data_IF_331292095770
#
_entry.id   IF_331292095770
#
_cell.length_a   1.000
_cell.length_b   1.000
_cell.length_c   1.000
_cell.angle_alpha   90.00
_cell.angle_beta   90.00
_cell.angle_gamma   90.00
#
_symmetry.space_group_name_H-M   'P 1'
#
loop_
_entity.id
_entity.type
_entity.pdbx_description
1 polymer ?
#
# COMPACT_ATOMS: atom_id res chain seq x y z
N UNK A 1 8.59 24.60 -9.15
CA UNK A 1 7.47 24.05 -9.07
C UNK A 1 7.70 21.97 -8.66
N UNK A 2 7.28 21.84 -7.87
CA UNK A 2 7.56 20.80 -6.78
C UNK A 2 7.28 19.29 -7.90
N UNK A 3 8.04 18.75 -8.17
CA UNK A 3 8.14 17.41 -9.12
C UNK A 3 7.04 16.86 -9.08
N UNK A 4 6.42 16.33 -9.71
CA UNK A 4 4.84 15.44 -9.85
C UNK A 4 5.21 14.14 -9.37
N UNK A 5 4.42 13.34 -8.82
CA UNK A 5 4.29 11.98 -8.46
C UNK A 5 3.98 11.09 -9.75
N UNK A 6 4.99 10.34 -9.90
CA UNK A 6 4.95 9.39 -10.82
C UNK A 6 4.26 8.10 -10.74
N UNK A 7 2.92 7.68 -11.42
CA UNK A 7 2.37 7.15 -11.16
C UNK A 7 2.22 5.67 -12.32
N UNK A 8 2.49 4.34 -12.40
CA UNK A 8 2.64 3.52 -13.38
C UNK A 8 1.15 2.69 -13.23
N UNK A 9 0.58 2.53 -14.32
CA UNK A 9 -0.77 1.65 -14.58
C UNK A 9 -0.30 0.73 -15.22
N UNK A 10 -0.72 -1.15 -15.10
CA UNK A 10 -0.40 -1.80 -15.80
C UNK A 10 -1.75 -2.43 -15.98
N UNK A 11 -2.54 -2.87 -17.13
CA UNK A 11 -3.71 -2.79 -17.41
C UNK A 11 -3.96 -3.09 -18.93
N UNK A 12 -4.23 -4.34 -19.54
CA UNK A 12 -4.07 -4.93 -21.12
C UNK A 12 -5.53 -4.13 -21.73
N UNK A 13 -6.37 -3.74 -21.14
CA UNK A 13 -7.24 -3.28 -21.67
C UNK A 13 -6.61 -1.58 -22.12
N UNK A 14 -7.41 -0.88 -23.35
CA UNK A 14 -6.29 0.12 -23.79
C UNK A 14 -7.48 1.40 -23.20
N UNK A 15 -8.35 1.32 -23.28
CA UNK A 15 -9.63 1.84 -23.22
C UNK A 15 -9.63 2.28 -21.25
N UNK A 16 -9.17 1.66 -20.46
CA UNK A 16 -8.72 1.55 -19.09
C UNK A 16 -7.20 2.47 -18.63
N UNK A 17 -6.34 2.13 -19.63
CA UNK A 17 -5.29 2.76 -20.21
C UNK A 17 -5.14 4.21 -20.36
N UNK A 18 -6.16 4.27 -20.74
CA UNK A 18 -6.83 6.12 -21.67
C UNK A 18 -7.53 6.39 -20.38
N UNK A 19 -8.39 6.20 -19.83
CA UNK A 19 -9.04 6.69 -18.23
C UNK A 19 -7.80 6.70 -16.88
N UNK A 20 -7.09 5.73 -16.80
CA UNK A 20 -6.02 6.16 -15.87
C UNK A 20 -5.32 7.50 -16.42
N UNK A 21 -4.69 7.46 -17.65
CA UNK A 21 -4.17 8.79 -17.92
C UNK A 21 -4.74 9.53 -17.78
N UNK A 22 -5.86 10.06 -18.24
CA UNK A 22 -6.96 11.16 -18.24
C UNK A 22 -7.23 11.45 -16.95
N UNK A 23 -8.11 10.54 -15.92
CA UNK A 23 -7.90 11.02 -14.25
C UNK A 23 -6.86 11.28 -13.62
N UNK A 24 -5.72 10.83 -13.50
CA UNK A 24 -4.56 11.22 -13.04
C UNK A 24 -3.87 12.10 -13.81
N UNK A 25 -4.05 12.22 -14.86
CA UNK A 25 -3.09 13.63 -14.80
C UNK A 25 -3.22 14.59 -14.53
N UNK A 26 -5.17 15.04 -14.67
CA UNK A 26 -5.87 15.47 -14.45
C UNK A 26 -5.96 16.06 -12.94
N UNK A 27 -5.42 15.19 -12.39
CA UNK A 27 -5.36 15.05 -10.76
C UNK A 27 -3.84 15.58 -10.51
N UNK A 28 -2.65 16.01 -11.32
CA UNK A 28 -1.76 16.45 -10.94
C UNK A 28 -0.62 15.37 -11.32
N UNK A 29 -0.92 14.09 -11.20
CA UNK A 29 0.23 13.03 -11.20
C UNK A 29 0.79 13.36 -12.90
N UNK A 30 2.29 12.44 -12.97
CA UNK A 30 2.70 12.10 -13.97
C UNK A 30 2.19 10.60 -14.08
N UNK A 31 1.89 10.33 -15.31
CA UNK A 31 1.66 8.60 -15.46
C UNK A 31 2.18 7.94 -16.60
N UNK A 32 2.70 6.71 -16.32
CA UNK A 32 3.16 5.95 -17.07
C UNK A 32 1.92 4.95 -17.03
N UNK A 33 1.57 4.34 -18.52
CA UNK A 33 0.78 3.43 -18.87
C UNK A 33 1.28 2.31 -19.66
N UNK A 34 1.07 1.05 -19.35
CA UNK A 34 1.50 -0.56 -19.76
C UNK A 34 0.76 -1.12 -20.08
N UNK A 35 1.05 -1.80 -21.31
CA UNK A 35 -0.37 -3.03 -21.52
C UNK A 35 0.03 -4.33 -21.01
N UNK A 36 1.27 -4.67 -20.41
CA UNK A 36 1.86 -6.15 -20.14
C UNK A 36 2.72 -6.07 -18.80
N UNK A 37 3.61 -6.84 -18.12
CA UNK A 37 4.59 -7.06 -17.09
C UNK A 37 5.76 -6.45 -17.98
N UNK A 38 6.09 -7.08 -18.99
CA UNK A 38 7.36 -6.62 -19.50
C UNK A 38 7.82 -5.45 -20.10
N UNK A 39 6.73 -4.41 -20.51
CA UNK A 39 6.64 -3.00 -21.08
C UNK A 39 7.42 -2.33 -19.48
N UNK A 40 6.41 -2.58 -18.44
CA UNK A 40 6.40 -2.18 -17.17
C UNK A 40 7.82 -2.62 -16.47
N UNK A 41 8.18 -4.09 -16.44
CA UNK A 41 9.53 -3.95 -15.80
C UNK A 41 10.44 -3.48 -16.91
N UNK A 42 10.35 -3.40 -18.03
CA UNK A 42 11.64 -1.86 -18.95
C UNK A 42 11.59 -0.92 -18.56
N UNK A 43 10.37 0.29 -18.04
CA UNK A 43 10.12 1.10 -17.40
C UNK A 43 10.82 1.24 -16.21
N UNK A 44 10.41 0.26 -15.53
CA UNK A 44 11.39 0.34 -14.29
C UNK A 44 12.69 -0.09 -13.75
N UNK A 45 13.20 -0.13 -14.69
CA UNK A 45 14.85 -0.64 -14.98
C UNK A 45 15.09 1.54 -15.31
N UNK A 46 14.11 2.01 -15.71
CA UNK A 46 14.90 3.73 -15.79
C UNK A 46 14.22 4.55 -15.11
N UNK A 47 12.95 4.39 -14.78
CA UNK A 47 12.60 5.04 -13.44
C UNK A 47 11.78 4.46 -12.39
N UNK A 48 11.62 4.84 -11.07
CA UNK A 48 10.95 3.81 -10.25
C UNK A 48 9.92 4.48 -9.77
N UNK A 49 8.40 4.48 -10.07
CA UNK A 49 7.08 5.37 -9.71
C UNK A 49 7.28 5.19 -8.42
N UNK A 50 6.33 6.31 -7.30
CA UNK A 50 5.80 6.44 -6.26
C UNK A 50 4.29 5.45 -6.19
N UNK A 51 3.56 4.96 -6.81
CA UNK A 51 2.67 3.84 -6.36
C UNK A 51 2.43 2.91 -8.13
N UNK A 52 1.75 2.08 -7.90
CA UNK A 52 1.40 1.48 -9.38
C UNK A 52 -0.04 1.22 -9.37
N UNK A 53 -0.63 0.93 -10.05
CA UNK A 53 -2.21 0.15 -10.44
C UNK A 53 -1.34 -1.01 -11.32
N UNK A 54 -2.20 -2.10 -10.53
CA UNK A 54 -1.69 -3.40 -11.17
C UNK A 54 -3.08 -4.09 -11.70
N UNK A 55 -3.25 -4.58 -12.82
CA UNK A 55 -4.50 -5.46 -12.98
C UNK A 55 -4.18 -6.78 -12.55
N UNK A 56 -5.17 -7.72 -11.89
CA UNK A 56 -5.13 -8.87 -11.62
C UNK A 56 -4.91 -9.81 -13.00
N UNK A 57 -5.93 -9.45 -13.67
CA UNK A 57 -6.26 -10.19 -14.94
C UNK A 57 -4.98 -9.94 -16.25
N UNK A 58 -4.04 -9.87 -16.59
CA UNK A 58 -3.61 -9.54 -17.78
C UNK A 58 -3.35 -10.16 -18.67
N UNK A 59 -3.16 -9.87 -19.78
CA UNK A 59 -3.24 -11.04 -21.19
C UNK A 59 -2.06 -11.69 -21.14
N UNK A 60 -2.45 -13.14 -20.76
CA UNK A 60 -0.83 -13.71 -20.54
C UNK A 60 -0.35 -13.85 -19.82
N UNK A 61 -0.34 -12.96 -18.63
CA UNK A 61 0.35 -12.62 -17.34
C UNK A 61 -0.74 -12.37 -16.22
N UNK A 62 -0.11 -13.15 -14.79
CA UNK A 62 -0.87 -13.17 -14.07
C UNK A 62 -0.38 -11.66 -13.00
N UNK A 63 -0.91 -10.76 -12.95
CA UNK A 63 -0.85 -9.76 -11.78
C UNK A 63 0.17 -9.85 -10.52
N UNK A 64 -0.30 -11.13 -9.91
CA UNK A 64 0.11 -11.43 -8.88
C UNK A 64 1.44 -11.38 -8.68
N UNK A 65 1.92 -12.35 -9.88
CA UNK A 65 3.48 -12.76 -10.31
C UNK A 65 4.31 -11.54 -10.44
N UNK A 66 3.63 -10.59 -11.00
CA UNK A 66 3.94 -8.80 -11.25
C UNK A 66 4.51 -8.75 -9.72
N UNK A 67 3.43 -8.61 -8.84
CA UNK A 67 3.38 -8.23 -7.06
C UNK A 67 4.32 -8.88 -6.53
N UNK A 68 4.52 -10.20 -6.82
CA UNK A 68 5.69 -10.99 -6.07
C UNK A 68 6.95 -10.82 -6.66
N UNK A 69 7.08 -10.25 -7.74
CA UNK A 69 8.29 -9.67 -8.14
C UNK A 69 8.44 -8.35 -7.54
N UNK A 70 7.91 -7.46 -7.49
CA UNK A 70 8.05 -5.97 -7.08
C UNK A 70 8.27 -6.65 -5.46
N UNK A 71 7.60 -6.96 -4.91
CA UNK A 71 8.10 -7.53 -3.12
C UNK A 71 9.23 -7.97 -3.16
N UNK A 72 10.01 -8.89 -3.83
CA UNK A 72 11.42 -9.67 -3.78
C UNK A 72 12.70 -8.77 -4.29
N UNK A 73 12.37 -7.57 -5.16
CA UNK A 73 13.47 -6.67 -5.69
C UNK A 73 13.09 -5.17 -4.52
N UNK A 74 14.59 -5.12 -4.04
CA UNK A 74 14.92 -4.03 -3.13
C UNK A 74 14.23 -2.50 -3.66
N UNK A 75 14.78 -2.35 -5.02
CA UNK A 75 14.21 -0.94 -5.45
C UNK A 75 12.85 -0.59 -5.41
N UNK A 76 12.09 -1.70 -5.27
CA UNK A 76 10.58 -1.98 -5.60
C UNK A 76 9.55 -2.42 -4.43
N UNK A 77 10.50 -2.96 -3.34
CA UNK A 77 9.47 -3.57 -2.23
C UNK A 77 8.56 -2.85 -1.62
N UNK A 78 8.64 -1.15 -1.44
CA UNK A 78 8.25 -0.72 -0.42
C UNK A 78 7.33 0.45 -1.26
N UNK A 79 7.30 0.30 -2.90
CA UNK A 79 6.22 1.25 -3.12
C UNK A 79 4.98 0.60 -3.69
N UNK A 80 3.94 1.46 -2.89
CA UNK A 80 2.82 1.03 -3.17
C UNK A 80 2.15 0.38 -4.21
N UNK A 81 1.10 -0.80 -3.85
CA UNK A 81 1.03 -1.36 -4.93
C UNK A 81 -0.60 -1.50 -4.89
N UNK A 82 -1.66 -0.40 -5.58
CA UNK A 82 -3.21 -1.04 -5.77
C UNK A 82 -3.42 -1.93 -7.05
N UNK A 83 -4.01 -3.21 -6.12
CA UNK A 83 -4.18 -4.41 -7.12
C UNK A 83 -5.67 -3.71 -7.96
N UNK A 84 -5.88 -3.89 -9.37
CA UNK A 84 -7.51 -3.83 -9.73
C UNK A 84 -7.80 -4.89 -10.16
N UNK A 85 -9.21 -5.22 -10.15
CA UNK A 85 -9.71 -6.40 -9.94
C UNK A 85 -11.35 -5.98 -10.39
N UNK A 86 -12.14 -7.45 -11.28
CA UNK A 86 -13.19 -7.61 -11.39
C UNK A 86 -13.93 -7.68 -10.05
N UNK A 87 -15.36 -7.06 -10.26
CA UNK A 87 -16.09 -7.26 -8.98
C UNK A 87 -16.88 -8.49 -8.91
N UNK A 88 -15.89 -9.51 -7.51
CA UNK A 88 -17.25 -10.27 -7.20
C UNK A 88 -15.85 -11.26 -6.44
N UNK A 89 -14.49 -11.30 -6.79
CA UNK A 89 -13.54 -12.09 -6.24
C UNK A 89 -12.91 -12.06 -4.81
N UNK A 90 -13.78 -12.22 -3.58
CA UNK A 90 -13.06 -12.27 -2.67
C UNK A 90 -12.00 -13.18 -2.22
N UNK A 91 -11.68 -13.98 -2.62
CA UNK A 91 -10.38 -14.83 -2.89
C UNK A 91 -9.06 -14.05 -3.23
N UNK A 92 -9.90 -13.56 -4.47
CA UNK A 92 -8.51 -12.66 -5.01
C UNK A 92 -7.55 -11.79 -3.98
N UNK A 93 -8.76 -10.42 -3.29
CA UNK A 93 -8.51 -9.95 -2.32
C UNK A 93 -7.53 -10.36 -1.26
N UNK A 94 -7.94 -11.23 -0.77
CA UNK A 94 -7.37 -11.93 0.52
C UNK A 94 -5.53 -12.30 -0.27
N UNK A 95 -5.78 -13.03 -1.89
CA UNK A 95 -4.31 -13.65 -1.67
C UNK A 95 -3.37 -12.29 -1.98
N UNK A 96 -3.80 -11.41 -2.85
CA UNK A 96 -3.25 -10.07 -2.81
C UNK A 96 -2.77 -9.51 -2.01
N UNK A 97 -3.38 -9.56 -0.97
CA UNK A 97 -3.00 -8.92 0.59
C UNK A 97 -1.98 -9.67 1.06
N UNK A 98 -2.08 -10.64 1.21
CA UNK A 98 -1.47 -11.64 1.09
C UNK A 98 -0.09 -11.70 0.98
N UNK A 99 0.20 -11.22 -0.99
CA UNK A 99 1.21 -10.86 -1.17
C UNK A 99 1.60 -9.48 -1.45
N UNK A 100 1.40 -9.02 -0.44
CA UNK A 100 2.02 -7.62 0.04
C UNK A 100 1.50 -6.57 -0.74
N UNK A 101 0.15 -6.72 -1.69
CA UNK A 101 -0.59 -5.14 -2.62
C UNK A 101 -0.93 -4.42 -1.02
N UNK A 102 -1.00 -3.85 -1.01
CA UNK A 102 -1.33 -2.21 -0.09
C UNK A 102 -3.01 -1.94 -0.27
N UNK A 103 -3.63 -2.13 -1.41
CA UNK A 103 -5.08 -1.52 -1.12
C UNK A 103 -5.47 -2.49 -2.61
N UNK A 104 -6.89 -2.56 -3.00
CA UNK A 104 -7.36 -2.70 -3.89
C UNK A 104 -8.30 -2.06 -4.78
N UNK A 105 -8.81 -1.82 -5.73
CA UNK A 105 -9.83 -1.10 -6.97
C UNK A 105 -10.84 -1.72 -7.13
N UNK A 106 -12.08 -2.43 -6.66
CA UNK A 106 -12.93 -2.79 -8.31
C UNK A 106 -13.33 -2.33 -8.98
N UNK A 107 -12.94 -3.27 -10.34
CA UNK A 107 -13.89 -2.72 -11.02
C UNK A 107 -15.89 -3.24 -11.16
N UNK A 108 -16.70 -2.10 -11.88
CA UNK A 108 -15.96 -1.17 -12.18
C UNK A 108 -15.62 -0.01 -11.05
N UNK A 109 -15.12 0.95 -11.58
CA UNK A 109 -14.97 2.01 -10.51
C UNK A 109 -14.96 3.50 -10.80
N UNK A 110 -14.83 4.47 -9.96
CA UNK A 110 -15.70 5.96 -10.33
C UNK A 110 -13.73 6.50 -10.57
N UNK A 111 -13.93 7.80 -10.82
CA UNK A 111 -12.18 8.36 -11.17
C UNK A 111 -12.46 9.19 -9.91
N UNK A 112 -12.88 9.49 -8.87
CA UNK A 112 -12.87 10.37 -7.97
C UNK A 112 -12.17 8.79 -6.81
N UNK A 113 -12.65 7.91 -6.94
CA UNK A 113 -12.71 6.66 -5.70
C UNK A 113 -11.02 6.60 -6.49
N UNK A 114 -10.70 6.23 -7.83
CA UNK A 114 -9.17 6.16 -8.33
C UNK A 114 -8.39 6.86 -7.36
N UNK A 115 -8.77 8.31 -7.80
CA UNK A 115 -7.39 9.38 -7.65
C UNK A 115 -7.61 9.25 -6.09
N UNK A 116 -8.73 9.08 -5.03
CA UNK A 116 -8.49 9.17 -3.64
C UNK A 116 -8.12 7.78 -3.41
N UNK A 117 -7.82 6.34 -3.59
CA UNK A 117 -7.04 5.45 -3.31
C UNK A 117 -5.50 5.59 -3.47
N UNK A 118 -5.22 6.30 -4.69
CA UNK A 118 -3.60 6.99 -4.98
C UNK A 118 -3.55 8.12 -4.22
N UNK A 119 -3.85 9.20 -3.80
CA UNK A 119 -3.50 9.63 -2.67
C UNK A 119 -3.72 9.29 -1.81
N UNK A 120 -4.35 8.22 -1.22
CA UNK A 120 -4.13 7.76 0.65
C UNK A 120 -3.01 6.98 0.37
N UNK A 121 -2.59 6.54 -0.52
CA UNK A 121 -1.36 5.66 -0.78
C UNK A 121 0.09 6.32 -0.72
N UNK A 122 -0.06 8.05 -1.46
CA UNK A 122 0.94 8.55 -1.23
C UNK A 122 1.25 9.33 0.18
N UNK A 123 0.16 8.92 0.68
CA UNK A 123 0.09 10.32 2.02
C UNK A 123 1.23 9.02 2.98
N UNK A 124 2.56 9.48 2.79
CA UNK A 124 3.84 9.36 3.87
C UNK A 124 2.77 9.61 5.28
N UNK A 125 2.59 8.94 6.00
CA UNK A 125 2.41 8.63 7.47
C UNK A 125 3.63 10.00 8.11
N UNK A 126 3.65 11.35 7.62
CA UNK A 126 3.99 11.95 8.72
C UNK A 126 3.62 13.02 9.27
N UNK A 127 3.66 12.71 10.55
CA UNK A 127 3.18 14.03 11.99
C UNK A 127 4.81 13.43 12.41
N UNK A 128 5.31 15.03 12.08
CA UNK A 128 6.57 15.44 12.30
C UNK A 128 7.13 15.08 14.13
N UNK A 129 7.62 13.60 14.48
CA UNK A 129 8.56 13.29 15.29
C UNK A 129 9.89 13.74 15.34
N UNK A 130 10.80 14.52 15.49
CA UNK A 130 11.71 14.65 15.63
C UNK A 130 12.92 13.83 15.95
N UNK A 131 12.16 12.65 16.57
CA UNK A 131 13.43 11.76 17.60
C UNK A 131 12.64 10.41 17.24
N UNK A 132 13.54 9.19 17.30
CA UNK A 132 13.51 7.78 16.98
C UNK A 132 12.57 7.87 18.00
N UNK A 133 10.96 7.15 18.07
CA UNK A 133 9.92 6.39 18.90
C UNK A 133 10.49 5.16 18.89
N UNK A 134 10.36 4.49 19.81
CA UNK A 134 10.52 3.11 20.25
C UNK A 134 9.44 2.81 21.57
N UNK A 135 9.11 1.67 21.58
CA UNK A 135 8.14 0.83 22.06
C UNK A 135 8.43 -0.85 22.02
N UNK A 136 9.20 -1.00 23.20
CA UNK A 136 9.22 -2.39 23.50
C UNK A 136 10.80 -2.48 22.83
N UNK A 137 10.34 -3.57 21.97
CA UNK A 137 12.05 -3.96 20.99
C UNK A 137 11.66 -3.63 19.81
N UNK A 138 10.65 -2.48 19.17
CA UNK A 138 10.20 -1.89 18.35
C UNK A 138 10.98 -0.50 18.38
N UNK A 139 11.42 -0.11 17.09
CA UNK A 139 12.37 1.12 16.57
C UNK A 139 11.47 1.88 15.48
N UNK A 140 11.27 2.99 15.38
CA UNK A 140 10.76 3.82 14.66
C UNK A 140 11.74 4.92 14.20
N UNK A 141 12.47 4.96 13.05
CA UNK A 141 12.93 6.03 12.40
C UNK A 141 11.97 6.80 11.01
N UNK A 142 11.60 7.99 11.62
CA UNK A 142 10.94 8.45 10.45
C UNK A 142 12.11 9.25 9.34
N UNK A 143 12.94 9.48 9.77
CA UNK A 143 13.59 10.62 9.27
C UNK A 143 14.63 9.03 7.97
N UNK A 144 14.92 8.51 8.34
CA UNK A 144 15.35 7.42 7.62
C UNK A 144 14.19 6.46 6.86
N UNK A 145 12.96 6.57 6.93
CA UNK A 145 12.02 5.67 6.67
C UNK A 145 12.01 4.40 7.24
N UNK A 146 12.87 4.07 8.12
CA UNK A 146 12.97 2.70 8.66
C UNK A 146 12.31 2.18 10.18
N UNK A 147 11.49 1.12 10.13
CA UNK A 147 11.45 0.46 11.61
C UNK A 147 12.44 -0.96 11.59
N UNK A 148 13.61 -0.63 12.96
CA UNK A 148 13.91 -2.23 13.74
C UNK A 148 12.79 -2.48 14.47
N UNK A 149 13.03 -4.01 14.28
CA UNK A 149 12.05 -5.02 15.34
C UNK A 149 13.41 -5.85 16.01
N UNK A 150 13.65 -5.63 17.48
CA UNK A 150 14.59 -6.53 17.58
C UNK A 150 16.27 -6.00 17.77
N UNK A 151 16.61 -4.91 16.82
CA UNK A 151 17.43 -4.46 16.58
C UNK A 151 17.66 -4.17 15.40
N UNK A 152 16.82 -5.37 14.36
CA UNK A 152 17.09 -5.52 12.82
C UNK A 152 16.61 -4.91 12.04
N UNK A 153 16.81 -4.34 10.96
CA UNK A 153 15.73 -4.21 9.80
C UNK A 153 14.30 -4.87 9.83
N UNK A 154 13.41 -4.28 9.66
CA UNK A 154 12.14 -4.84 9.32
C UNK A 154 11.49 -4.33 8.14
N UNK A 155 11.17 -5.27 6.87
CA UNK A 155 11.06 -5.33 5.41
C UNK A 155 9.68 -5.21 5.91
N UNK A 156 9.17 -4.22 5.21
CA UNK A 156 7.31 -3.82 5.44
C UNK A 156 7.04 -3.14 4.63
N UNK A 157 6.12 -3.24 3.93
CA UNK A 157 5.14 -2.58 2.90
C UNK A 157 4.61 -1.13 3.17
N UNK A 158 4.34 -0.07 2.34
CA UNK A 158 3.96 1.37 2.80
C UNK A 158 2.68 1.00 4.02
N UNK A 159 2.02 0.15 3.61
CA UNK A 159 0.87 0.48 4.87
C UNK A 159 1.37 -0.61 5.51
N UNK A 160 1.83 -1.67 5.69
CA UNK A 160 2.22 -2.45 6.76
C UNK A 160 3.01 -0.96 7.95
N UNK A 161 4.30 -0.28 7.14
CA UNK A 161 5.03 0.71 7.92
C UNK A 161 3.98 1.80 8.58
N UNK A 162 3.02 2.24 7.89
CA UNK A 162 2.16 2.93 8.44
C UNK A 162 1.29 2.95 9.07
N UNK A 163 0.63 1.55 9.03
CA UNK A 163 -0.20 0.99 10.53
C UNK A 163 0.77 0.89 11.64
N UNK A 164 1.89 -0.13 11.59
CA UNK A 164 2.72 -0.12 12.71
C UNK A 164 3.15 1.15 13.22
N UNK A 165 3.61 1.83 12.56
CA UNK A 165 4.09 2.91 13.09
C UNK A 165 2.78 4.34 13.89
N UNK A 166 1.68 4.07 13.49
CA UNK A 166 0.46 4.76 14.32
C UNK A 166 0.17 3.78 15.50
N UNK A 167 0.45 2.72 15.35
CA UNK A 167 -0.14 1.41 16.35
C UNK A 167 1.05 1.84 17.54
N UNK A 168 2.75 2.03 17.45
CA UNK A 168 3.58 2.16 18.38
C UNK A 168 3.27 3.49 19.05
N UNK A 169 2.88 4.53 18.12
CA UNK A 169 2.77 6.17 18.86
C UNK A 169 1.72 6.36 19.36
N UNK A 170 0.26 5.55 19.19
CA UNK A 170 -0.45 5.22 20.31
C UNK A 170 -0.61 4.28 20.94
N UNK A 171 0.25 3.71 21.10
CA UNK A 171 1.11 2.62 22.33
C UNK A 171 -0.16 2.78 23.61
N UNK A 172 -0.83 2.19 24.20
CA UNK A 172 -1.81 1.52 25.20
C UNK A 172 -3.09 2.47 25.02
N UNK A 173 -3.42 2.95 24.14
CA UNK A 173 -4.61 3.77 23.84
C UNK A 173 -5.21 2.54 22.61
N UNK A 174 -6.80 2.43 23.24
CA UNK A 174 -7.13 2.03 21.99
C UNK A 174 -7.90 2.52 21.14
N UNK A 175 -7.17 2.31 19.76
CA UNK A 175 -8.08 2.97 18.22
C UNK A 175 -9.05 2.22 17.60
N UNK A 176 -10.22 3.28 17.30
CA UNK A 176 -11.17 2.95 16.44
C UNK A 176 -10.67 2.38 14.98
N UNK A 177 -11.61 1.34 14.94
CA UNK A 177 -11.03 0.82 13.41
C UNK A 177 -11.04 1.67 12.44
N UNK A 178 -12.41 2.53 12.56
CA UNK A 178 -12.92 3.53 11.10
C UNK A 178 -11.25 4.43 11.14
N UNK A 179 -11.54 5.09 12.44
CA UNK A 179 -9.74 5.99 12.61
C UNK A 179 -8.04 5.18 11.87
N UNK A 180 -8.82 4.00 12.11
CA UNK A 180 -6.91 3.21 11.46
C UNK A 180 -7.52 3.42 10.08
N UNK A 181 -8.27 2.74 9.78
CA UNK A 181 -8.69 2.67 8.39
C UNK A 181 -8.74 4.62 7.47
N UNK A 182 -9.34 5.38 8.01
CA UNK A 182 -9.04 6.36 7.71
C UNK A 182 -7.61 7.57 7.62
N UNK A 183 -6.98 6.93 8.88
CA UNK A 183 -5.81 7.59 8.24
C UNK A 183 -4.25 7.00 7.80
N UNK A 184 -4.73 5.53 7.57
CA UNK A 184 -3.28 4.71 7.04
C UNK A 184 -4.28 4.38 5.63
N UNK A 185 -5.34 4.78 5.01
CA UNK A 185 -5.98 4.07 3.83
C UNK A 185 -6.97 5.75 3.20
N UNK A 186 -7.27 6.53 3.94
CA UNK A 186 -8.12 7.30 3.70
C UNK A 186 -9.23 7.61 4.03
N UNK A 187 -9.94 8.92 3.99
CA UNK A 187 -11.39 8.92 4.86
C UNK A 187 -12.60 8.33 3.54
N UNK A 188 -13.48 7.30 3.82
CA UNK A 188 -14.86 6.73 3.45
C UNK A 188 -13.99 5.23 3.08
N UNK A 189 -12.90 5.07 4.13
CA UNK A 189 -12.69 3.15 3.47
C UNK A 189 -13.48 2.60 3.71
N UNK A 190 -14.14 1.82 3.37
CA UNK A 190 -15.33 1.62 3.44
C UNK A 190 -15.21 -0.58 3.58
N UNK A 191 -13.50 -0.88 3.46
CA UNK A 191 -13.46 -2.29 3.60
C UNK A 191 -12.88 -2.71 4.87
N UNK A 192 -13.18 -3.04 5.99
CA UNK A 192 -12.79 -3.47 6.97
C UNK A 192 -11.97 -4.51 7.23
N UNK A 193 -11.77 -5.56 5.99
CA UNK A 193 -11.43 -6.95 6.12
C UNK A 193 -9.78 -6.30 5.57
N UNK A 194 -9.50 -5.41 4.38
CA UNK A 194 -8.25 -4.68 4.46
C UNK A 194 -6.92 -4.58 5.74
N UNK A 195 -7.84 -4.43 6.76
CA UNK A 195 -7.48 -3.56 7.90
C UNK A 195 -7.21 -5.18 9.02
N UNK A 196 -8.26 -5.94 8.72
CA UNK A 196 -7.42 -7.51 9.45
C UNK A 196 -6.77 -8.03 8.65
N UNK A 197 -6.67 -8.24 7.60
CA UNK A 197 -5.55 -8.84 6.85
C UNK A 197 -4.22 -8.02 7.23
N UNK A 198 -3.77 -6.83 7.66
CA UNK A 198 -2.78 -5.91 7.53
C UNK A 198 -2.33 -5.59 9.41
N UNK A 199 -3.28 -6.15 9.79
CA UNK A 199 -3.33 -6.26 11.68
C UNK A 199 -2.63 -7.66 11.44
N UNK A 200 -3.44 -9.29 10.72
CA UNK A 200 -2.40 -10.12 11.06
C UNK A 200 -0.85 -10.24 10.02
N UNK A 201 -0.81 -9.15 9.05
CA UNK A 201 0.45 -9.58 8.84
C UNK A 201 1.57 -8.45 9.76
N UNK A 202 1.51 -7.39 10.40
CA UNK A 202 2.04 -6.80 11.51
C UNK A 202 2.08 -7.69 12.49
N UNK A 203 1.10 -8.10 12.99
CA UNK A 203 0.98 -9.26 14.34
C UNK A 203 2.47 -10.67 13.69
N UNK A 204 2.43 -11.20 12.85
CA UNK A 204 3.84 -11.82 12.14
C UNK A 204 4.73 -11.35 12.60
N UNK A 205 5.48 -9.79 11.75
CA UNK A 205 6.20 -9.11 11.72
C UNK A 205 6.75 -8.71 13.14
N UNK A 206 6.42 -8.53 14.12
CA UNK A 206 5.93 -7.83 15.37
C UNK A 206 6.50 -9.29 16.80
N UNK A 207 6.74 -10.38 16.22
CA UNK A 207 6.80 -11.69 16.93
C UNK A 207 8.12 -11.65 18.11
N UNK A 208 8.09 -11.50 19.48
CA UNK A 208 9.26 -11.87 20.07
C UNK A 208 10.00 -10.39 20.58
N UNK A 209 9.62 -9.48 19.82
CA UNK A 209 9.30 -7.90 20.06
C UNK A 209 9.37 -7.33 21.62
N UNK A 210 8.04 -8.48 22.18
CA UNK A 210 7.37 -7.92 23.63
C UNK A 210 6.62 -6.74 23.37
N UNK A 211 6.11 -6.44 21.90
CA UNK A 211 5.16 -5.80 21.66
C UNK A 211 4.08 -6.76 21.33
N UNK A 212 2.40 -6.40 21.60
CA UNK A 212 1.25 -7.35 21.45
C UNK A 212 0.17 -6.19 20.48
N UNK A 213 -0.71 -6.69 19.94
CA UNK A 213 -1.70 -5.79 19.12
C UNK A 213 -2.58 -7.05 19.32
N UNK A 214 -3.98 -6.22 20.56
CA UNK A 214 -4.97 -6.62 21.03
C UNK A 214 -6.10 -5.91 20.44
N UNK A 215 -6.96 -6.95 19.87
CA UNK A 215 -8.70 -6.65 19.66
C UNK A 215 -9.84 -6.28 20.84
N UNK A 216 -9.67 -5.04 20.45
CA UNK A 216 -10.59 -4.66 21.78
C UNK A 216 -12.11 -4.81 21.84
N UNK A 217 -12.82 -5.77 21.83
CA UNK A 217 -14.70 -5.83 21.07
C UNK A 217 -15.43 -4.56 21.45
N UNK A 218 -15.78 -4.32 20.39
CA UNK A 218 -17.30 -3.40 20.06
C UNK A 218 -15.89 -1.97 19.97
N UNK A 219 -14.49 -1.40 20.19
CA UNK A 219 -13.82 -0.43 20.07
C UNK A 219 -12.98 -0.26 18.77
N UNK A 220 -12.14 -1.41 18.77
CA UNK A 220 -11.20 -1.96 17.35
C UNK A 220 -10.20 -2.93 17.87
#
# INVERSE_FOLDING_TARGET
MGEKNLIYAVDDEASLRDLYRYALEDAGFEVGCFANGDEFFDALKQRIPQAVLLDIMLDGQDGYAILSALRKSEPTRTIPVIMVSAKGEEVDKVRGLNLGADDYLSKPFGVLELVARIRANLRRCGSAAEMPCSYKGILIDEKRHEIRIKGEPAVLTAKEYALLSMLVYHAGTALARNRILDEVWGENYGETRTLDLHIAQVRRRIVGSGAEIRTIRGMG
#
